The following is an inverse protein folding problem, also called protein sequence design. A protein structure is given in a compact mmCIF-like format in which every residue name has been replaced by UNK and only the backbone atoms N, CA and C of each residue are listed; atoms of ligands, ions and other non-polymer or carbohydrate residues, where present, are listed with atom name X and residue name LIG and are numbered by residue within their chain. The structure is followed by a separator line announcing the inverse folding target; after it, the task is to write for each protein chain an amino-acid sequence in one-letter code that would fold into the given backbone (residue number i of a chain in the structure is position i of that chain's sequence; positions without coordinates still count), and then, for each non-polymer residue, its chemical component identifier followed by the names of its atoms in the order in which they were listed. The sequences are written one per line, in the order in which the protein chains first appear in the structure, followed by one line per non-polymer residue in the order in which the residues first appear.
data_IF_585404468422
#
_entry.id   IF_585404468422
#
_cell.length_a   1.000
_cell.length_b   1.000
_cell.length_c   1.000
_cell.angle_alpha   90.00
_cell.angle_beta   90.00
_cell.angle_gamma   90.00
#
_symmetry.space_group_name_H-M   'P 1'
#
loop_
_entity.id
_entity.type
_entity.pdbx_description
1 polymer ?
#
# COMPACT_ATOMS: atom_id res chain seq x y z
N UNK A 1 -46.24 32.68 48.07
CA UNK A 1 -47.67 32.63 47.79
C UNK A 1 -47.73 31.62 46.32
N UNK A 2 -47.54 30.30 46.58
CA UNK A 2 -48.87 29.47 46.70
C UNK A 2 -49.38 29.08 45.35
N UNK A 3 -49.62 27.99 44.99
CA UNK A 3 -50.34 27.05 45.06
C UNK A 3 -50.10 26.07 44.12
N UNK A 4 -50.41 24.48 44.70
CA UNK A 4 -50.83 23.05 44.26
C UNK A 4 -50.67 22.51 42.80
N UNK A 5 -50.13 21.11 43.08
CA UNK A 5 -50.28 20.41 41.66
C UNK A 5 -51.52 19.85 41.93
N UNK A 6 -51.95 19.17 40.86
CA UNK A 6 -52.37 17.44 41.11
C UNK A 6 -51.56 16.41 39.73
N UNK A 7 -51.29 15.63 39.89
CA UNK A 7 -50.58 14.43 39.35
C UNK A 7 -51.53 13.57 38.60
N UNK A 8 -50.99 12.90 37.12
CA UNK A 8 -52.02 11.41 36.68
C UNK A 8 -50.37 10.28 35.85
N UNK A 9 -51.02 9.37 36.27
CA UNK A 9 -49.92 7.86 35.99
C UNK A 9 -49.58 7.37 35.07
N UNK A 10 -48.68 6.76 35.28
CA UNK A 10 -48.16 5.26 34.04
C UNK A 10 -48.45 5.21 32.72
N UNK A 11 -47.88 5.05 31.95
CA UNK A 11 -47.48 3.91 30.35
C UNK A 11 -46.24 3.68 30.06
N UNK A 12 -45.75 2.82 30.37
CA UNK A 12 -44.40 1.86 29.88
C UNK A 12 -44.91 1.71 28.35
N UNK A 13 -44.94 1.82 27.51
CA UNK A 13 -44.94 1.17 26.17
C UNK A 13 -43.59 0.79 25.40
N UNK A 14 -42.88 -0.57 25.55
CA UNK A 14 -41.99 -1.29 24.81
C UNK A 14 -42.69 -1.24 23.26
N UNK A 15 -42.46 -1.18 22.35
CA UNK A 15 -42.56 -1.03 21.12
C UNK A 15 -41.03 -1.15 20.11
N UNK A 16 -40.93 -2.57 19.85
CA UNK A 16 -40.16 -2.54 18.74
C UNK A 16 -40.34 -2.06 17.56
N UNK A 17 -39.50 -1.97 16.59
CA UNK A 17 -39.66 -1.16 15.61
C UNK A 17 -38.61 -1.96 14.34
N UNK A 18 -39.35 -3.25 13.94
CA UNK A 18 -38.46 -4.03 12.86
C UNK A 18 -38.76 -3.17 11.57
N UNK A 19 -37.89 -2.15 11.31
CA UNK A 19 -38.54 -1.32 9.92
C UNK A 19 -37.47 -1.78 9.07
N UNK A 20 -38.19 -2.87 8.18
CA UNK A 20 -37.98 -2.90 6.90
C UNK A 20 -38.10 -1.86 5.69
N UNK A 21 -37.22 -1.62 5.22
CA UNK A 21 -37.26 -0.49 4.00
C UNK A 21 -36.69 -0.69 2.74
N UNK A 22 -37.07 -1.55 1.75
CA UNK A 22 -37.01 -1.82 0.26
C UNK A 22 -37.12 -0.41 -0.51
N UNK A 23 -35.79 0.12 -1.20
CA UNK A 23 -36.48 1.01 -2.00
C UNK A 23 -34.71 1.04 -3.44
N UNK A 24 -35.15 0.89 -4.49
CA UNK A 24 -34.49 0.73 -5.48
C UNK A 24 -34.18 2.28 -6.20
N UNK A 25 -33.14 1.88 -7.06
CA UNK A 25 -33.34 2.73 -8.29
C UNK A 25 -31.59 3.71 -7.67
N UNK A 26 -30.59 3.37 -8.58
CA UNK A 26 -29.70 4.44 -8.73
C UNK A 26 -28.31 3.41 -8.95
N UNK A 27 -28.01 3.55 -9.97
CA UNK A 27 -26.58 3.50 -10.83
C UNK A 27 -25.65 4.22 -10.17
N UNK A 28 -25.25 4.13 -9.12
CA UNK A 28 -24.32 4.91 -8.20
C UNK A 28 -23.14 4.39 -8.54
N UNK A 29 -22.10 4.11 -9.23
CA UNK A 29 -20.86 3.76 -9.32
C UNK A 29 -19.79 4.12 -7.99
N UNK A 30 -20.29 3.61 -7.12
CA UNK A 30 -19.39 3.94 -5.66
C UNK A 30 -18.72 2.46 -6.18
N UNK A 31 -17.57 2.80 -6.20
CA UNK A 31 -16.60 2.05 -6.47
C UNK A 31 -16.77 0.60 -5.03
N UNK A 32 -16.45 -0.60 -5.02
CA UNK A 32 -16.58 -1.38 -4.11
C UNK A 32 -15.82 -1.13 -3.21
N UNK A 33 -16.40 -0.75 -1.88
CA UNK A 33 -16.37 -1.10 -0.29
C UNK A 33 -15.32 -2.19 -0.17
N UNK A 34 -13.76 -1.49 0.08
CA UNK A 34 -12.94 -2.52 0.73
C UNK A 34 -12.95 -3.10 2.32
N UNK A 35 -13.30 -4.25 2.14
CA UNK A 35 -13.69 -4.45 3.65
C UNK A 35 -11.48 -4.48 4.39
N UNK A 36 -10.89 -4.07 5.33
CA UNK A 36 -10.01 -4.20 5.70
C UNK A 36 -9.60 -6.24 6.21
N UNK A 37 -8.33 -6.22 5.91
CA UNK A 37 -8.20 -7.70 6.08
C UNK A 37 -7.92 -7.77 7.67
N UNK A 38 -8.11 -9.14 8.05
CA UNK A 38 -7.72 -9.84 9.44
C UNK A 38 -6.92 -10.34 9.50
N UNK A 39 -5.45 -9.86 10.19
CA UNK A 39 -4.39 -10.79 10.17
C UNK A 39 -4.35 -11.12 11.77
N UNK A 40 -3.85 -12.40 12.22
CA UNK A 40 -3.95 -12.64 13.20
C UNK A 40 -2.60 -12.52 14.17
N UNK A 41 -2.49 -12.00 14.87
CA UNK A 41 -1.01 -12.09 16.01
C UNK A 41 0.00 -13.08 15.89
N UNK A 42 1.00 -13.09 15.24
CA UNK A 42 1.86 -14.37 15.75
C UNK A 42 2.27 -14.12 16.82
N UNK A 43 1.49 -14.94 18.04
CA UNK A 43 1.63 -14.81 19.50
C UNK A 43 3.35 -15.52 19.55
N UNK A 44 3.58 -14.47 20.61
CA UNK A 44 4.77 -13.90 20.92
C UNK A 44 5.43 -15.37 21.34
N UNK A 45 6.05 -16.51 20.62
CA UNK A 45 7.04 -17.55 21.15
C UNK A 45 8.39 -16.47 21.36
N UNK A 46 8.80 -16.54 22.38
CA UNK A 46 10.13 -15.72 23.21
C UNK A 46 11.45 -16.74 22.60
N UNK A 47 11.66 -17.40 21.40
CA UNK A 47 13.41 -17.81 21.27
C UNK A 47 13.84 -16.17 21.05
N UNK A 48 14.78 -16.17 21.65
CA UNK A 48 15.96 -15.21 21.21
C UNK A 48 16.35 -14.56 19.72
N UNK A 49 15.95 -13.55 19.33
CA UNK A 49 16.37 -13.31 18.10
C UNK A 49 18.36 -13.17 17.35
N UNK A 50 18.18 -14.40 17.19
CA UNK A 50 19.51 -14.69 16.27
C UNK A 50 19.38 -13.38 15.56
N UNK A 51 19.72 -11.83 15.64
CA UNK A 51 19.37 -10.95 14.68
C UNK A 51 20.02 -10.99 13.52
N UNK A 52 19.11 -11.16 12.62
CA UNK A 52 19.61 -11.44 11.22
C UNK A 52 20.33 -10.52 10.63
N UNK A 53 21.52 -10.30 10.83
CA UNK A 53 22.33 -8.99 10.30
C UNK A 53 22.54 -8.32 9.04
N UNK A 54 21.70 -9.14 8.48
CA UNK A 54 21.19 -8.52 6.80
C UNK A 54 20.42 -7.60 6.84
N UNK A 55 20.41 -6.28 6.22
CA UNK A 55 19.02 -5.76 5.96
C UNK A 55 17.95 -6.58 4.65
N UNK A 56 17.17 -6.20 5.15
CA UNK A 56 15.76 -6.59 3.85
C UNK A 56 16.19 -6.13 2.41
N UNK A 57 15.13 -6.99 1.43
CA UNK A 57 15.80 -6.97 0.45
C UNK A 57 14.81 -6.55 -0.58
N UNK A 58 15.04 -5.40 -1.29
CA UNK A 58 13.92 -4.75 -2.29
C UNK A 58 13.79 -6.09 -3.01
N UNK A 59 11.98 -5.88 -3.55
CA UNK A 59 11.55 -6.53 -4.45
C UNK A 59 10.59 -6.65 -5.89
N UNK A 60 10.68 -7.43 -6.40
CA UNK A 60 10.04 -7.02 -7.75
C UNK A 60 9.49 -8.55 -8.03
N UNK A 61 8.37 -8.33 -8.66
CA UNK A 61 7.25 -9.69 -9.06
C UNK A 61 8.21 -9.94 -10.68
N UNK A 62 8.66 -9.50 -11.11
CA UNK A 62 9.31 -9.47 -12.89
C UNK A 62 10.43 -8.55 -12.66
N UNK A 63 11.34 -9.07 -13.56
CA UNK A 63 12.67 -8.40 -13.82
C UNK A 63 13.75 -8.34 -12.84
N UNK A 64 14.75 -7.64 -12.84
CA UNK A 64 15.84 -7.74 -11.88
C UNK A 64 16.16 -6.39 -11.08
N UNK A 65 16.46 -6.58 -9.88
CA UNK A 65 16.92 -5.12 -9.15
C UNK A 65 18.02 -5.57 -8.63
N UNK A 66 19.11 -4.51 -9.27
CA UNK A 66 20.43 -3.91 -8.41
C UNK A 66 20.83 -2.69 -7.72
N UNK A 67 20.23 -2.01 -6.67
CA UNK A 67 20.43 -0.83 -5.85
C UNK A 67 19.56 -0.53 -6.56
N UNK A 68 19.82 0.40 -7.56
CA UNK A 68 18.82 1.81 -8.40
C UNK A 68 18.75 1.21 -9.20
N UNK A 69 19.03 0.14 -9.92
CA UNK A 69 19.20 -0.14 -11.48
C UNK A 69 18.00 -1.47 -11.49
N UNK A 70 16.50 -0.73 -12.14
CA UNK A 70 15.56 -2.02 -12.30
C UNK A 70 15.99 -2.98 -14.08
N UNK A 71 16.22 -3.80 -13.88
CA UNK A 71 15.79 -4.62 -15.58
C UNK A 71 14.68 -5.29 -15.66
N UNK A 72 13.64 -4.62 -16.84
CA UNK A 72 12.23 -5.31 -17.11
C UNK A 72 12.94 -6.78 -17.65
N UNK A 73 11.80 -7.29 -17.52
CA UNK A 73 11.86 -8.89 -17.87
C UNK A 73 12.14 -8.80 -19.64
N UNK A 74 11.65 -8.18 -20.30
CA UNK A 74 12.38 -8.06 -21.35
C UNK A 74 14.25 -8.10 -21.69
N UNK A 75 14.70 -7.39 -20.50
CA UNK A 75 15.80 -7.00 -20.09
C UNK A 75 16.71 -5.63 -20.31
N UNK A 76 16.26 -4.66 -20.95
CA UNK A 76 16.21 -2.81 -20.38
C UNK A 76 16.29 -2.96 -19.40
N UNK A 77 17.21 -1.74 -19.00
CA UNK A 77 17.68 -1.13 -17.95
C UNK A 77 17.33 0.24 -17.85
N UNK A 78 17.15 0.47 -16.35
CA UNK A 78 16.79 1.93 -16.02
C UNK A 78 17.28 2.08 -14.95
N UNK A 79 18.25 3.97 -14.52
CA UNK A 79 18.68 3.26 -13.22
C UNK A 79 17.57 4.73 -13.13
N UNK A 80 16.78 3.83 -12.04
CA UNK A 80 15.82 4.50 -10.82
C UNK A 80 15.68 6.11 -10.56
N UNK A 81 17.23 6.42 -9.99
CA UNK A 81 17.78 7.24 -9.07
C UNK A 81 19.18 8.21 -9.97
N UNK A 82 18.62 9.15 -10.56
CA UNK A 82 19.69 10.16 -11.85
C UNK A 82 19.00 11.25 -11.59
N UNK A 83 20.24 12.29 -11.63
CA UNK A 83 20.30 13.64 -11.63
C UNK A 83 18.79 14.23 -12.46
N UNK A 84 17.91 15.17 -12.49
CA UNK A 84 17.16 15.44 -13.10
C UNK A 84 15.54 15.14 -12.94
N UNK A 85 15.49 14.23 -12.00
CA UNK A 85 14.36 13.46 -11.81
C UNK A 85 13.75 14.60 -10.62
N UNK A 86 12.86 15.22 -11.12
CA UNK A 86 11.75 16.43 -10.07
C UNK A 86 11.07 15.33 -8.91
N UNK A 87 10.96 16.04 -8.13
CA UNK A 87 10.19 15.68 -6.69
C UNK A 87 8.72 16.09 -7.32
N UNK A 88 7.43 14.88 -7.35
CA UNK A 88 6.25 14.61 -7.55
C UNK A 88 5.77 14.54 -8.89
N UNK A 89 6.61 13.65 -10.02
CA UNK A 89 6.64 13.69 -11.52
C UNK A 89 6.70 12.21 -11.56
N UNK A 90 5.75 10.80 -11.63
CA UNK A 90 5.94 10.07 -12.20
C UNK A 90 6.79 10.06 -13.82
N UNK A 91 8.43 9.09 -13.38
CA UNK A 91 9.03 8.71 -14.69
C UNK A 91 8.30 7.61 -15.47
N UNK A 92 8.01 7.66 -16.37
CA UNK A 92 7.55 6.71 -17.73
C UNK A 92 8.45 6.82 -19.10
N UNK A 93 8.72 5.67 -18.93
CA UNK A 93 9.25 4.97 -20.97
C UNK A 93 9.14 3.80 -20.99
N UNK A 94 9.00 4.54 -22.35
CA UNK A 94 8.09 3.44 -23.12
C UNK A 94 8.50 2.49 -24.54
N UNK A 95 8.56 1.64 -24.54
CA UNK A 95 9.24 0.73 -26.06
C UNK A 95 7.81 0.95 -26.75
N UNK A 96 8.00 1.83 -27.98
CA UNK A 96 7.09 1.73 -29.11
C UNK A 96 7.43 0.58 -30.26
N UNK A 97 6.63 0.32 -31.24
CA UNK A 97 6.91 -0.43 -32.43
C UNK A 97 5.87 1.28 -33.82
N UNK A 98 6.72 0.68 -34.83
CA UNK A 98 5.83 1.13 -36.10
C UNK A 98 5.94 3.41 -35.76
N UNK A 99 7.67 3.54 -35.17
CA UNK A 99 7.57 4.67 -35.10
C UNK A 99 7.16 5.91 -34.36
N UNK A 100 6.53 4.64 -33.35
CA UNK A 100 5.96 5.58 -32.01
C UNK A 100 4.30 5.24 -31.70
N UNK A 101 3.77 4.59 -32.53
CA UNK A 101 2.46 4.38 -33.13
C UNK A 101 1.82 3.52 -32.14
N UNK A 102 2.36 2.22 -31.80
CA UNK A 102 2.53 1.39 -30.93
C UNK A 102 3.58 1.11 -29.59
N UNK A 103 2.39 1.13 -28.37
CA UNK A 103 3.45 1.03 -27.03
C UNK A 103 3.09 -0.05 -27.22
N UNK A 104 4.48 -1.10 -26.43
CA UNK A 104 4.76 -2.22 -26.69
C UNK A 104 4.68 -2.76 -25.17
N UNK A 105 5.69 -1.77 -24.54
CA UNK A 105 6.19 -1.89 -23.07
C UNK A 105 6.24 -0.59 -22.10
N UNK A 106 6.02 -0.13 -20.74
CA UNK A 106 5.79 0.75 -20.31
C UNK A 106 6.89 0.41 -18.56
N UNK A 107 7.73 1.66 -18.44
CA UNK A 107 8.28 1.53 -17.18
C UNK A 107 8.09 2.29 -16.67
N UNK A 108 7.47 2.75 -15.39
CA UNK A 108 6.90 4.00 -14.47
C UNK A 108 7.46 3.56 -13.59
N UNK A 109 8.29 4.64 -12.72
CA UNK A 109 8.40 5.04 -11.24
C UNK A 109 8.39 6.43 -10.68
N UNK A 110 7.80 6.13 -9.31
CA UNK A 110 7.06 7.31 -8.74
C UNK A 110 8.60 7.93 -8.11
N UNK A 111 8.49 9.52 -8.24
CA UNK A 111 9.73 9.91 -7.02
C UNK A 111 8.76 11.01 -6.94
N UNK A 112 9.40 11.54 -5.56
CA UNK A 112 8.24 12.62 -4.86
C UNK A 112 9.75 13.59 -3.45
N UNK A 113 9.71 12.57 -2.55
CA UNK A 113 9.93 13.39 -1.61
C UNK A 113 10.75 12.26 -0.61
N UNK A 114 11.03 11.13 -1.50
CA UNK A 114 11.82 9.86 -0.81
C UNK A 114 12.98 10.23 -1.21
N UNK A 115 13.94 10.08 -0.34
CA UNK A 115 15.53 9.79 -0.45
C UNK A 115 16.09 8.38 -0.41
N UNK A 116 15.28 7.53 -0.04
CA UNK A 116 15.91 6.42 0.28
C UNK A 116 14.59 5.26 -0.48
N UNK A 117 14.13 5.75 -1.16
CA UNK A 117 13.03 4.53 -1.48
C UNK A 117 12.61 5.41 -2.77
N UNK A 118 12.46 4.74 -3.87
CA UNK A 118 11.74 3.95 -5.04
C UNK A 118 10.98 2.93 -5.43
N UNK A 119 9.66 3.09 -6.12
CA UNK A 119 9.03 2.18 -6.31
C UNK A 119 7.86 2.52 -8.01
N UNK A 120 7.66 1.37 -8.33
CA UNK A 120 7.31 1.37 -9.79
C UNK A 120 6.68 0.31 -10.67
N UNK A 121 6.58 0.35 -11.95
CA UNK A 121 5.87 -0.57 -12.52
C UNK A 121 6.65 -1.30 -13.87
N UNK A 122 5.96 -1.81 -14.19
CA UNK A 122 6.54 -2.74 -15.54
C UNK A 122 5.20 -3.13 -16.58
N UNK A 123 4.85 -2.85 -17.31
CA UNK A 123 3.50 -3.27 -18.25
C UNK A 123 4.08 -3.47 -19.48
N UNK A 124 3.76 -4.66 -19.90
CA UNK A 124 3.33 -5.38 -21.16
C UNK A 124 2.76 -5.46 -22.07
N UNK A 125 2.02 -4.19 -22.71
CA UNK A 125 0.76 -3.89 -23.73
C UNK A 125 0.36 -5.08 -24.38
N UNK A 126 1.30 -5.71 -25.11
CA UNK A 126 0.54 -6.80 -26.16
C UNK A 126 0.14 -7.80 -25.33
N UNK A 127 0.75 -8.15 -24.39
CA UNK A 127 0.74 -9.35 -23.44
C UNK A 127 -0.39 -9.42 -22.30
N UNK A 128 -0.62 -7.82 -21.78
CA UNK A 128 -0.86 -7.79 -20.24
C UNK A 128 -0.27 -7.81 -18.91
N UNK A 129 0.59 -8.69 -19.55
CA UNK A 129 1.58 -8.54 -18.64
C UNK A 129 2.05 -7.46 -17.59
N UNK A 130 1.78 -7.48 -15.86
CA UNK A 130 2.09 -6.64 -15.05
C UNK A 130 3.29 -6.44 -13.85
N UNK A 131 4.25 -5.90 -14.01
CA UNK A 131 4.98 -6.33 -12.90
C UNK A 131 5.41 -4.80 -12.00
N UNK A 132 5.63 -4.89 -10.76
CA UNK A 132 5.45 -4.22 -9.60
C UNK A 132 6.98 -4.02 -9.22
N UNK A 133 7.60 -3.38 -8.50
CA UNK A 133 8.82 -3.49 -7.94
C UNK A 133 8.90 -2.28 -6.87
N UNK A 134 10.15 -2.30 -5.93
CA UNK A 134 10.72 -1.20 -4.89
C UNK A 134 12.01 -1.62 -4.97
N UNK A 135 12.43 -0.28 -4.69
CA UNK A 135 14.08 -0.25 -4.01
C UNK A 135 14.16 0.66 -3.37
N UNK A 136 15.22 0.35 -2.32
CA UNK A 136 15.70 1.41 -1.23
C UNK A 136 16.29 1.14 -0.29
N UNK A 137 17.23 1.76 0.40
CA UNK A 137 18.24 1.95 1.37
C UNK A 137 17.40 1.08 2.95
N UNK A 138 17.69 -0.10 2.71
CA UNK A 138 16.83 -0.44 3.79
C UNK A 138 17.52 -0.57 5.19
N UNK A 139 16.52 -0.04 6.08
CA UNK A 139 16.77 0.33 7.32
C UNK A 139 17.11 -1.29 8.24
N UNK A 140 18.40 -1.26 8.57
CA UNK A 140 18.81 -2.17 9.67
C UNK A 140 17.93 -2.20 10.64
N UNK A 141 17.86 -3.57 11.32
CA UNK A 141 16.77 -4.11 12.37
C UNK A 141 17.16 -3.44 13.40
N UNK A 142 18.33 -3.54 13.79
CA UNK A 142 19.08 -2.67 14.73
C UNK A 142 18.47 -1.56 15.23
N UNK A 143 18.25 -0.50 13.94
CA UNK A 143 18.03 1.08 14.13
C UNK A 143 16.40 0.97 13.72
N UNK A 144 15.83 -0.23 13.75
CA UNK A 144 13.96 -0.14 14.07
C UNK A 144 13.84 0.78 15.09
N UNK A 145 13.23 1.76 15.28
CA UNK A 145 12.09 2.14 16.39
C UNK A 145 11.81 0.79 17.06
N UNK A 146 11.64 0.41 18.47
CA UNK A 146 10.85 -0.54 19.14
C UNK A 146 9.92 -0.21 20.24
N UNK A 147 9.76 1.08 19.99
CA UNK A 147 8.49 1.71 20.60
C UNK A 147 7.74 2.58 19.76
N UNK A 148 6.80 3.35 20.36
CA UNK A 148 5.75 4.08 19.50
C UNK A 148 4.83 4.32 18.35
N UNK A 149 4.07 4.96 18.40
CA UNK A 149 3.80 4.71 16.68
C UNK A 149 4.41 6.02 16.18
N UNK A 150 4.04 5.71 14.77
CA UNK A 150 4.14 6.49 13.64
C UNK A 150 3.62 6.82 12.35
N UNK A 151 2.55 7.53 11.90
CA UNK A 151 2.41 7.89 10.39
C UNK A 151 3.52 7.95 9.18
N UNK A 152 2.87 7.17 8.22
CA UNK A 152 3.62 7.71 6.64
C UNK A 152 2.66 7.66 5.81
N UNK A 153 3.17 9.02 5.14
CA UNK A 153 1.97 9.50 4.21
C UNK A 153 3.09 9.31 2.47
N UNK A 154 2.70 8.74 1.38
CA UNK A 154 3.08 8.63 0.09
C UNK A 154 1.97 8.62 -0.76
N UNK A 155 2.59 7.21 -1.85
CA UNK A 155 1.77 7.24 -2.86
C UNK A 155 1.61 5.36 -3.56
N UNK A 156 0.54 5.04 -3.22
CA UNK A 156 0.83 3.67 -4.26
C UNK A 156 0.92 4.32 -6.05
N UNK A 157 1.21 3.41 -6.56
CA UNK A 157 1.22 2.96 -8.21
C UNK A 157 0.50 2.04 -8.41
N UNK A 158 0.07 2.11 -10.21
CA UNK A 158 -0.53 0.82 -10.67
C UNK A 158 -0.57 1.40 -12.23
N UNK A 159 0.48 0.73 -12.52
CA UNK A 159 1.20 1.40 -13.91
C UNK A 159 1.37 2.77 -13.89
N UNK A 160 1.16 3.65 -14.71
CA UNK A 160 1.30 5.11 -14.19
C UNK A 160 0.67 5.45 -13.30
N UNK A 161 -0.61 5.14 -12.93
CA UNK A 161 -1.69 6.22 -12.27
C UNK A 161 -0.77 5.70 -10.36
N UNK A 162 -1.17 7.14 -10.03
CA UNK A 162 -0.86 7.42 -8.85
C UNK A 162 -2.01 7.43 -7.89
N UNK A 163 -1.96 6.69 -6.62
CA UNK A 163 -2.75 7.07 -5.89
C UNK A 163 -2.37 7.08 -4.38
N UNK A 164 -3.24 8.35 -3.24
CA UNK A 164 -2.37 8.44 -2.24
C UNK A 164 -2.31 7.26 -0.95
N UNK A 165 -1.35 6.97 -0.41
CA UNK A 165 -1.31 6.10 0.49
C UNK A 165 -1.13 6.50 1.94
N UNK A 166 -1.15 5.46 2.96
CA UNK A 166 -1.18 6.18 3.97
C UNK A 166 -0.75 4.66 4.79
N UNK A 167 0.42 5.02 6.06
CA UNK A 167 0.23 3.70 6.81
C UNK A 167 0.59 4.36 8.26
N UNK A 168 -0.03 3.08 9.23
CA UNK A 168 0.26 3.54 10.67
C UNK A 168 1.05 2.08 11.09
N UNK A 169 1.80 2.86 12.28
CA UNK A 169 2.94 1.68 12.42
C UNK A 169 2.44 1.98 14.37
N UNK A 170 2.35 0.69 14.64
CA UNK A 170 2.68 0.12 15.70
C UNK A 170 4.28 -0.34 16.09
N UNK A 171 5.38 0.06 16.83
CA UNK A 171 6.18 -0.59 17.03
C UNK A 171 6.17 -1.11 17.79
N UNK A 172 5.62 -1.03 19.07
CA UNK A 172 6.15 -1.92 20.65
C UNK A 172 4.90 -3.13 19.98
N UNK A 173 4.19 -2.75 19.34
CA UNK A 173 3.23 -4.03 19.23
C UNK A 173 3.52 -4.87 17.75
N UNK A 174 4.31 -4.24 17.09
CA UNK A 174 4.63 -4.86 16.04
C UNK A 174 3.43 -5.15 14.78
N UNK A 175 3.27 -4.05 14.46
CA UNK A 175 2.04 -3.90 13.58
C UNK A 175 2.17 -3.07 12.37
N UNK A 176 1.65 -3.33 11.16
CA UNK A 176 1.35 -2.37 9.92
C UNK A 176 -0.06 -2.25 9.53
N UNK A 177 -0.84 -1.49 9.73
CA UNK A 177 -1.81 -0.76 8.82
C UNK A 177 -1.51 0.26 7.69
N UNK A 178 -2.17 -0.68 6.74
CA UNK A 178 -2.03 0.75 5.26
C UNK A 178 -3.34 0.76 4.36
N UNK A 179 -3.62 1.90 3.33
CA UNK A 179 -4.24 2.09 2.70
C UNK A 179 -3.69 2.69 1.67
N UNK A 180 -4.14 2.27 0.28
CA UNK A 180 -4.10 3.23 -0.75
C UNK A 180 -5.68 3.39 -1.62
N UNK A 181 -5.75 4.54 -1.67
CA UNK A 181 -7.06 5.06 -1.78
C UNK A 181 -7.53 4.80 -3.10
N UNK A 182 -8.69 4.79 -3.19
CA UNK A 182 -9.52 4.66 -4.50
C UNK A 182 -9.56 5.96 -5.02
N UNK A 183 -9.19 5.74 -6.67
CA UNK A 183 -9.98 6.81 -7.45
C UNK A 183 -10.13 6.56 -9.00
N UNK A 184 -9.98 7.21 -9.69
CA UNK A 184 -10.86 6.37 -11.41
C UNK A 184 -9.63 6.24 -12.33
N UNK A 185 -8.35 6.75 -11.85
CA UNK A 185 -7.45 6.06 -12.76
C UNK A 185 -6.63 4.28 -11.82
N UNK A 186 -6.26 4.76 -10.71
CA UNK A 186 -5.84 3.65 -9.94
C UNK A 186 -7.00 2.54 -9.55
N UNK A 187 -7.90 2.63 -9.60
CA UNK A 187 -9.50 1.67 -9.43
C UNK A 187 -9.72 1.60 -8.36
N UNK A 188 -10.32 0.44 -7.39
CA UNK A 188 -10.41 0.51 -6.04
C UNK A 188 -9.30 0.62 -5.16
N UNK A 189 -9.91 0.79 -3.79
CA UNK A 189 -8.77 0.94 -2.61
C UNK A 189 -8.36 -0.41 -2.16
N UNK A 190 -6.92 -0.03 -1.83
CA UNK A 190 -6.32 -1.11 -1.42
C UNK A 190 -5.87 -0.77 0.03
N UNK A 191 -6.69 -2.16 0.78
CA UNK A 191 -6.92 -2.01 2.30
C UNK A 191 -5.64 -3.20 2.68
N UNK A 192 -4.56 -2.84 3.80
CA UNK A 192 -3.41 -3.50 4.24
C UNK A 192 -3.08 -4.00 5.37
N UNK A 193 -3.22 -4.72 6.15
CA UNK A 193 -2.97 -5.15 7.62
C UNK A 193 -1.32 -6.23 7.79
N UNK A 194 -0.31 -6.46 8.55
CA UNK A 194 0.37 -7.14 8.75
C UNK A 194 1.51 -6.73 9.95
N UNK A 195 2.33 -7.70 10.19
CA UNK A 195 3.42 -7.28 11.29
C UNK A 195 4.55 -7.05 10.85
N UNK A 196 5.13 -6.38 11.46
CA UNK A 196 6.99 -5.93 11.26
C UNK A 196 7.80 -7.05 11.61
N UNK A 197 8.84 -7.13 11.11
CA UNK A 197 10.24 -8.23 11.47
C UNK A 197 11.02 -7.31 10.64
N UNK A 198 12.50 -7.65 11.55
CA UNK A 198 13.53 -7.22 11.22
C UNK A 198 14.00 -6.67 10.11
N UNK A 199 13.19 -5.12 10.32
CA UNK A 199 13.21 -4.05 9.29
C UNK A 199 12.29 -4.18 8.32
N UNK A 200 11.74 -5.36 8.01
CA UNK A 200 10.86 -5.64 6.98
C UNK A 200 9.07 -5.74 7.67
N UNK A 201 8.61 -5.56 6.54
CA UNK A 201 6.99 -5.92 7.26
C UNK A 201 6.23 -6.97 6.01
N UNK A 202 5.40 -7.92 6.32
CA UNK A 202 4.37 -8.61 5.79
C UNK A 202 3.10 -8.69 6.07
N UNK A 203 1.71 -8.79 5.32
CA UNK A 203 0.51 -9.31 5.88
C UNK A 203 -0.17 -9.26 4.61
N UNK A 204 -2.07 -9.16 5.03
CA UNK A 204 -2.71 -9.66 4.09
C UNK A 204 -3.09 -8.34 3.37
N UNK A 205 -3.74 -7.97 1.90
CA UNK A 205 -4.32 -7.23 1.48
C UNK A 205 -5.30 -7.40 1.11
N UNK A 206 -6.18 -7.13 0.92
CA UNK A 206 -7.57 -6.79 0.16
C UNK A 206 -7.98 -5.68 -0.81
N UNK A 207 -8.43 -5.69 -2.14
CA UNK A 207 -8.63 -4.57 -3.17
C UNK A 207 -9.60 -5.53 -3.86
N UNK A 208 -11.26 -4.34 -3.92
CA UNK A 208 -12.23 -4.68 -4.40
C UNK A 208 -13.13 -6.08 -4.61
N UNK A 209 -12.99 -6.85 -3.48
CA UNK A 209 -12.85 -8.00 -3.07
C UNK A 209 -12.24 -8.97 -3.25
N UNK A 210 -11.29 -8.73 -3.65
CA UNK A 210 -10.10 -9.50 -3.85
C UNK A 210 -9.17 -9.73 -3.06
N UNK A 211 -8.84 -10.92 -2.22
CA UNK A 211 -7.51 -11.10 -1.06
C UNK A 211 -6.28 -11.12 -2.08
N UNK A 212 -5.38 -10.55 -1.26
CA UNK A 212 -3.66 -10.19 -1.55
C UNK A 212 -3.22 -10.27 -0.53
N UNK A 213 -1.78 -10.56 -0.63
CA UNK A 213 -0.86 -9.93 0.59
C UNK A 213 -0.17 -8.37 0.21
N UNK A 214 0.59 -8.27 0.97
CA UNK A 214 1.74 -7.11 0.93
C UNK A 214 3.14 -7.66 1.60
N UNK A 215 4.20 -7.11 0.86
CA UNK A 215 5.40 -7.55 1.40
C UNK A 215 6.49 -6.00 1.73
N UNK A 216 7.14 -5.54 1.90
CA UNK A 216 8.07 -4.12 2.29
C UNK A 216 8.95 -4.20 3.27
N UNK A 217 9.55 -2.89 3.18
CA UNK A 217 10.75 -2.94 4.44
C UNK A 217 10.75 -1.16 4.59
N UNK A 218 11.24 -0.74 5.63
CA UNK A 218 11.96 0.34 6.38
C UNK A 218 12.77 0.82 5.85
N UNK A 219 12.94 2.28 5.14
CA UNK A 219 14.34 2.91 4.65
C UNK A 219 14.75 3.67 4.96
N UNK A 220 15.80 4.14 5.01
CA UNK A 220 16.55 5.28 5.46
C UNK A 220 17.45 4.62 6.79
N UNK A 221 18.44 5.59 7.50
CA UNK A 221 18.93 4.98 8.86
C UNK A 221 17.99 5.03 9.89
N UNK A 222 16.70 5.61 9.67
CA UNK A 222 16.35 5.38 10.72
C UNK A 222 14.74 5.27 10.90
N UNK A 223 14.23 4.50 9.52
CA UNK A 223 13.11 4.10 9.17
C UNK A 223 11.80 5.49 8.76
N UNK A 224 12.95 6.21 8.25
CA UNK A 224 12.27 7.78 7.87
C UNK A 224 10.94 7.20 6.76
N UNK A 225 11.62 6.29 6.27
CA UNK A 225 10.52 6.03 5.03
C UNK A 225 10.39 4.75 4.56
N UNK A 226 8.99 3.83 3.89
CA UNK A 226 9.11 2.91 3.93
C UNK A 226 8.84 2.89 2.09
N UNK A 227 9.11 1.49 1.79
CA UNK A 227 8.59 0.84 0.02
C UNK A 227 7.89 -0.69 0.12
N UNK A 228 6.82 -0.62 -0.87
CA UNK A 228 6.55 -2.33 -0.31
C UNK A 228 5.75 -2.56 -2.12
N UNK A 229 5.49 -3.94 -1.85
CA UNK A 229 4.53 -4.27 -2.88
C UNK A 229 2.83 -4.73 -2.39
N UNK A 230 2.07 -4.14 -3.02
CA UNK A 230 0.92 -5.37 -2.58
C UNK A 230 0.30 -6.18 -3.96
N UNK A 231 0.01 -7.50 -3.82
CA UNK A 231 0.22 -8.33 -4.97
C UNK A 231 -1.19 -9.07 -4.67
N UNK A 232 -1.95 -9.17 -5.86
CA UNK A 232 -3.09 -10.11 -6.13
C UNK A 232 -3.02 -11.15 -6.91
N UNK A 233 -4.44 -12.18 -6.72
CA UNK A 233 -3.89 -13.36 -7.81
C UNK A 233 -4.60 -12.68 -9.09
N UNK A 234 -5.01 -11.93 -9.41
CA UNK A 234 -5.03 -11.18 -10.73
C UNK A 234 -4.11 -10.20 -10.51
N UNK A 235 -3.12 -10.21 -11.32
CA UNK A 235 -1.35 -9.79 -11.58
C UNK A 235 -1.51 -8.26 -11.98
N UNK A 236 -2.95 -8.07 -12.60
CA UNK A 236 -2.79 -6.46 -13.24
C UNK A 236 -3.50 -5.58 -11.86
N UNK A 237 -3.97 -6.19 -11.14
CA UNK A 237 -4.22 -5.56 -9.89
C UNK A 237 -3.24 -5.19 -9.06
N UNK A 238 -1.51 -5.83 -9.29
CA UNK A 238 -0.53 -5.57 -8.28
C UNK A 238 -0.16 -3.94 -8.09
N UNK A 239 0.02 -3.74 -7.30
CA UNK A 239 0.78 -2.11 -6.70
C UNK A 239 1.76 -2.31 -6.00
N UNK A 240 2.60 -1.08 -6.25
CA UNK A 240 4.33 -0.97 -5.53
C UNK A 240 3.13 -0.03 -4.93
N UNK A 241 4.33 0.89 -3.91
CA UNK A 241 4.13 2.05 -3.30
C UNK A 241 5.44 2.16 -2.03
N UNK A 242 5.14 3.37 -2.02
CA UNK A 242 6.39 3.93 -0.73
C UNK A 242 5.46 5.42 -0.31
N UNK A 243 6.07 5.79 0.94
CA UNK A 243 5.98 6.59 1.96
C UNK A 243 6.92 7.18 2.54
N UNK A 244 6.95 8.50 3.12
CA UNK A 244 7.91 9.16 4.16
C UNK A 244 6.77 9.36 5.54
N UNK A 245 7.44 9.22 6.35
CA UNK A 245 7.30 9.65 8.01
C UNK A 245 6.88 10.99 8.11
N UNK A 246 5.63 11.11 8.77
CA UNK A 246 5.00 12.35 9.08
C UNK A 246 5.78 13.16 10.20
#
# INVERSE_FOLDING_TARGET
MGILKPGLLLTAFVLTACGGGGGGGGSDSTPPVTTAPVQTDNGNTDTTPETPATAPVSLTTGGTLSGWTYTTPEGREYVLRNSGISAGSVQTHGVTRGGGQFLISSTSWCCGRMSYTIFGTWTQHETGQHEVFYTGDATLAANMPTQGTATYVGQGMRESNLSDARFDIDFAAKTITGTIAANDTFGSEIAMQGNIANGGFTGNAQSGGQEGTFTGHFNGPTAEELGGLAQFTDTTKNASFGATRQ
#
